data_IF_272784251906
#
_entry.id   IF_272784251906
#
_cell.length_a   1.000
_cell.length_b   1.000
_cell.length_c   1.000
_cell.angle_alpha   90.00
_cell.angle_beta   90.00
_cell.angle_gamma   90.00
#
_symmetry.space_group_name_H-M   'P 1'
#
loop_
_entity.id
_entity.type
_entity.pdbx_description
1 polymer ?
#
# COMPACT_ATOMS: atom_id res chain seq x y z
N UNK A 1 -1.78 -4.36 12.20
CA UNK A 1 -2.93 -5.07 10.66
C UNK A 1 -2.19 -5.78 9.66
N UNK A 2 -0.82 -5.78 9.78
CA UNK A 2 -0.07 -6.80 8.80
C UNK A 2 1.02 -7.37 9.17
N UNK A 3 0.83 -8.11 10.96
CA UNK A 3 1.36 -9.26 11.35
C UNK A 3 1.64 -10.20 10.50
N UNK A 4 1.12 -10.51 10.06
CA UNK A 4 1.15 -11.73 8.96
C UNK A 4 1.70 -11.41 7.65
N UNK A 5 2.55 -10.47 7.62
CA UNK A 5 3.12 -10.00 5.93
C UNK A 5 4.49 -10.85 6.17
N UNK A 6 5.30 -11.14 4.57
CA UNK A 6 6.19 -12.06 5.25
C UNK A 6 6.25 -13.26 5.13
N UNK A 7 7.63 -14.23 5.64
CA UNK A 7 7.31 -15.58 6.06
C UNK A 7 7.27 -15.18 7.10
N UNK A 8 7.18 -16.95 7.77
CA UNK A 8 7.25 -17.34 9.32
C UNK A 8 8.77 -16.66 10.14
N UNK A 9 8.80 -16.35 11.41
CA UNK A 9 9.69 -16.19 11.82
C UNK A 9 10.65 -17.20 11.77
N UNK A 10 12.19 -17.50 12.03
CA UNK A 10 12.93 -18.38 12.17
C UNK A 10 12.54 -18.71 13.50
N UNK A 11 12.69 -17.88 14.71
CA UNK A 11 12.90 -17.57 16.36
C UNK A 11 11.77 -16.36 16.69
N UNK A 12 11.39 -16.20 17.45
CA UNK A 12 10.33 -15.64 18.57
C UNK A 12 10.75 -16.00 19.72
N UNK A 13 11.94 -15.35 20.62
CA UNK A 13 11.49 -15.31 22.31
C UNK A 13 11.02 -14.51 22.98
N UNK A 14 10.29 -13.26 22.36
CA UNK A 14 9.76 -12.55 22.78
C UNK A 14 9.22 -11.28 22.10
N UNK A 15 7.71 -11.09 22.14
CA UNK A 15 6.97 -9.85 21.35
C UNK A 15 7.62 -8.41 21.73
N UNK A 16 7.95 -7.61 21.06
CA UNK A 16 7.93 -6.09 21.42
C UNK A 16 6.46 -5.23 21.27
N UNK A 17 6.00 -5.05 22.49
CA UNK A 17 4.68 -4.20 22.22
C UNK A 17 4.79 -1.97 22.40
N UNK A 18 5.03 -1.94 20.95
CA UNK A 18 5.06 -0.21 21.12
C UNK A 18 3.46 0.30 21.64
N UNK A 19 2.68 -0.10 21.84
CA UNK A 19 1.56 0.39 22.55
C UNK A 19 1.40 1.51 23.30
N UNK A 20 2.65 1.46 24.37
CA UNK A 20 3.08 2.54 25.29
C UNK A 20 3.44 3.97 24.51
N UNK A 21 4.16 3.78 23.42
CA UNK A 21 4.26 4.85 22.79
C UNK A 21 3.34 5.10 21.44
N UNK A 22 2.59 5.82 22.34
CA UNK A 22 1.57 6.49 21.40
C UNK A 22 0.99 7.85 21.50
N UNK A 23 2.16 8.64 21.76
CA UNK A 23 1.45 10.41 21.80
C UNK A 23 1.98 10.53 20.19
N UNK A 24 1.04 11.95 20.50
CA UNK A 24 1.52 12.83 19.50
C UNK A 24 2.23 14.18 20.14
N UNK A 25 3.68 14.16 20.06
CA UNK A 25 4.78 14.96 20.29
C UNK A 25 4.64 16.16 20.56
N UNK A 26 4.33 16.31 19.31
CA UNK A 26 4.26 17.89 18.58
C UNK A 26 3.17 17.71 17.51
N UNK A 27 2.53 19.30 17.08
CA UNK A 27 2.18 19.50 16.18
C UNK A 27 2.31 20.86 15.90
N UNK A 28 3.62 21.16 14.76
CA UNK A 28 3.61 22.50 14.60
C UNK A 28 2.74 22.66 13.31
N UNK A 29 1.52 23.15 13.63
CA UNK A 29 0.89 23.51 12.82
C UNK A 29 1.01 24.14 11.43
N UNK A 30 1.50 25.86 11.92
CA UNK A 30 2.27 26.51 11.21
C UNK A 30 2.75 26.30 10.14
N UNK A 31 3.71 25.14 10.28
CA UNK A 31 5.31 24.44 9.57
C UNK A 31 4.28 23.09 9.14
N UNK A 32 3.22 22.96 8.92
CA UNK A 32 2.55 21.45 8.56
C UNK A 32 3.57 20.48 8.80
N UNK A 33 3.74 19.82 9.94
CA UNK A 33 4.62 19.27 10.16
C UNK A 33 4.21 18.67 12.02
N UNK A 34 4.23 16.98 11.71
CA UNK A 34 4.27 16.60 13.07
C UNK A 34 4.95 15.30 13.41
N UNK A 35 5.38 15.31 15.01
CA UNK A 35 6.43 14.04 15.57
C UNK A 35 5.64 13.11 16.22
N UNK A 36 5.54 12.05 15.79
CA UNK A 36 4.58 11.22 16.54
C UNK A 36 5.31 10.03 16.77
N UNK A 37 5.19 9.71 18.06
CA UNK A 37 5.56 7.84 18.60
C UNK A 37 4.80 6.87 17.44
N UNK A 38 5.66 5.72 17.32
CA UNK A 38 5.16 4.29 16.67
C UNK A 38 4.29 4.03 16.73
N UNK A 39 3.68 3.67 18.11
CA UNK A 39 2.69 2.97 18.08
C UNK A 39 1.63 3.96 18.37
N UNK A 40 1.56 5.39 18.04
CA UNK A 40 0.03 5.94 17.73
C UNK A 40 -0.67 4.93 16.31
N UNK A 41 -1.82 4.90 16.60
CA UNK A 41 -2.63 4.61 15.44
C UNK A 41 -3.24 6.32 14.55
N UNK A 42 -3.06 5.70 13.59
CA UNK A 42 -3.45 6.52 12.38
C UNK A 42 -4.44 7.68 12.33
N UNK A 43 -5.37 6.69 13.11
CA UNK A 43 -7.16 7.42 13.41
C UNK A 43 -7.11 8.27 14.39
N UNK A 44 -6.27 7.88 15.35
CA UNK A 44 -6.06 8.79 16.34
C UNK A 44 -5.20 9.77 16.20
N UNK A 45 -4.11 10.00 15.08
CA UNK A 45 -3.30 10.82 14.60
C UNK A 45 -3.70 11.86 13.72
N UNK A 46 -5.18 11.34 12.96
CA UNK A 46 -5.52 12.37 11.88
C UNK A 46 -6.95 12.77 13.05
N UNK A 47 -7.38 12.21 14.10
CA UNK A 47 -8.02 12.97 14.96
C UNK A 47 -7.49 14.45 14.89
N UNK A 48 -6.13 14.34 15.87
CA UNK A 48 -5.37 15.67 16.35
C UNK A 48 -5.10 16.82 15.13
N UNK A 49 -4.71 16.05 13.92
CA UNK A 49 -4.57 16.77 13.31
C UNK A 49 -5.48 17.21 11.96
N UNK A 50 -6.82 16.84 12.42
CA UNK A 50 -8.20 17.70 12.04
C UNK A 50 -8.77 18.85 12.91
N UNK A 51 -8.07 18.97 14.00
CA UNK A 51 -8.20 19.83 14.95
C UNK A 51 -7.56 21.33 14.62
N UNK A 52 -6.53 21.29 13.38
CA UNK A 52 -6.30 22.48 12.35
C UNK A 52 -6.39 22.32 11.11
N UNK A 53 -7.17 22.18 10.89
CA UNK A 53 -7.80 22.00 9.20
C UNK A 53 -6.70 20.86 8.50
N UNK A 54 -6.06 19.79 9.02
CA UNK A 54 -5.03 19.45 8.66
C UNK A 54 -5.32 17.74 8.42
N UNK A 55 -4.21 16.79 7.55
CA UNK A 55 -4.06 15.66 7.51
C UNK A 55 -2.45 14.99 7.56
N UNK A 56 -2.65 13.69 7.16
CA UNK A 56 -1.64 12.87 6.99
C UNK A 56 -2.36 12.43 5.45
N UNK A 57 -1.82 12.70 4.38
CA UNK A 57 -2.36 12.04 3.20
C UNK A 57 -1.54 10.59 3.04
N UNK A 58 -2.01 9.98 3.98
CA UNK A 58 -1.69 8.73 3.62
C UNK A 58 -3.08 7.93 4.23
N UNK A 59 -3.35 6.40 3.55
CA UNK A 59 -4.94 5.93 3.89
C UNK A 59 -4.80 4.05 3.99
N UNK A 60 -3.75 3.84 4.75
CA UNK A 60 -3.50 2.38 5.12
C UNK A 60 -5.29 1.57 5.55
N UNK A 61 -4.57 0.64 5.12
CA UNK A 61 -5.86 -0.67 5.55
C UNK A 61 -5.94 -0.24 7.05
N UNK A 62 -7.31 -0.63 7.72
CA UNK A 62 -7.65 -0.15 9.03
C UNK A 62 -6.97 0.82 9.85
N UNK A 63 -6.88 2.04 9.71
CA UNK A 63 -6.42 2.98 10.08
C UNK A 63 -6.69 3.01 11.79
N UNK A 64 -7.61 2.56 12.52
CA UNK A 64 -7.81 2.28 13.84
C UNK A 64 -7.18 1.10 14.31
N UNK A 65 -6.83 0.84 14.09
CA UNK A 65 -5.75 -0.10 14.45
C UNK A 65 -4.08 -0.68 13.75
N UNK A 66 -4.01 -0.11 12.41
CA UNK A 66 -2.79 0.30 12.00
C UNK A 66 -1.80 1.30 12.57
N UNK A 67 -0.99 1.48 13.25
CA UNK A 67 0.17 1.72 14.04
C UNK A 67 1.20 2.70 13.31
N UNK A 68 0.88 4.18 13.34
CA UNK A 68 2.28 4.53 12.37
C UNK A 68 3.78 4.03 12.34
N UNK A 69 4.35 3.00 13.10
CA UNK A 69 5.63 2.11 12.92
C UNK A 69 5.17 1.31 12.52
N UNK A 70 3.84 0.42 12.23
CA UNK A 70 3.15 -0.41 11.29
C UNK A 70 3.17 -0.26 9.76
N UNK A 71 2.93 1.02 9.82
CA UNK A 71 2.59 1.54 8.17
C UNK A 71 4.37 2.13 7.68
N UNK A 72 4.59 2.68 8.44
CA UNK A 72 6.34 2.63 7.98
C UNK A 72 6.88 1.50 7.73
N UNK A 73 7.22 0.40 8.82
CA UNK A 73 7.56 -0.71 8.66
C UNK A 73 7.37 -1.62 7.57
N UNK A 74 5.88 -1.43 6.75
CA UNK A 74 5.27 -2.22 5.84
C UNK A 74 5.31 -1.65 4.41
N UNK A 75 5.71 -0.08 4.73
CA UNK A 75 5.43 1.12 3.39
C UNK A 75 4.25 0.94 2.72
N UNK A 76 3.25 0.60 3.60
CA UNK A 76 2.41 0.42 3.58
C UNK A 76 1.39 1.92 2.69
N UNK A 77 1.10 1.64 1.46
CA UNK A 77 0.43 2.97 0.51
C UNK A 77 -1.16 2.81 -0.32
N UNK A 78 -2.23 3.41 -0.04
CA UNK A 78 -3.27 3.29 -0.43
C UNK A 78 -3.43 4.02 -1.72
N UNK A 79 -4.71 4.56 -2.23
CA UNK A 79 -4.83 5.31 -2.96
C UNK A 79 -4.59 6.70 -3.14
N UNK A 80 -4.31 7.34 -2.08
CA UNK A 80 -4.07 8.94 -2.22
C UNK A 80 -2.64 8.42 -2.59
N UNK A 81 -1.78 7.84 -2.84
CA UNK A 81 -0.15 7.59 -3.30
C UNK A 81 -0.13 8.63 -4.59
N UNK A 82 -1.25 8.06 -5.18
CA UNK A 82 -1.32 8.33 -6.70
C UNK A 82 -0.89 10.08 -6.85
N UNK A 83 -1.97 10.95 -5.62
CA UNK A 83 -1.49 12.43 -5.83
C UNK A 83 -0.29 12.77 -4.24
N UNK A 84 -0.21 12.16 -3.65
CA UNK A 84 0.54 12.72 -2.50
C UNK A 84 2.13 12.02 -2.11
N UNK A 85 2.33 11.13 -3.09
CA UNK A 85 3.35 9.80 -3.00
C UNK A 85 2.93 9.23 -1.56
N UNK A 86 4.12 8.02 -1.73
CA UNK A 86 4.09 6.85 -0.80
C UNK A 86 4.13 7.61 0.62
N UNK A 87 3.74 6.98 1.88
CA UNK A 87 4.56 6.75 2.96
C UNK A 87 5.79 7.63 2.91
N UNK A 88 6.85 7.04 2.21
CA UNK A 88 7.82 6.94 2.26
C UNK A 88 8.42 8.94 1.81
N UNK A 89 7.44 9.40 0.92
CA UNK A 89 7.27 10.84 0.20
C UNK A 89 7.57 11.85 1.29
N UNK A 90 6.22 11.33 2.60
CA UNK A 90 5.78 12.02 3.19
C UNK A 90 6.25 11.97 4.82
N UNK A 91 7.25 11.08 4.93
CA UNK A 91 8.40 11.16 6.32
C UNK A 91 9.64 12.03 6.01
N UNK A 92 9.49 12.82 7.03
CA UNK A 92 11.00 13.59 6.96
C UNK A 92 12.10 13.06 7.92
N UNK A 93 11.66 12.27 8.98
CA UNK A 93 12.62 11.56 9.76
C UNK A 93 11.83 10.79 10.27
N UNK A 94 13.15 9.59 10.96
CA UNK A 94 12.96 8.55 12.04
C UNK A 94 13.47 8.40 12.82
N UNK A 95 12.65 7.82 14.04
CA UNK A 95 14.28 7.28 15.56
C UNK A 95 14.12 5.83 15.56
N UNK A 96 14.84 5.51 15.42
CA UNK A 96 15.02 3.81 15.54
C UNK A 96 15.92 3.51 16.68
N UNK A 97 15.42 2.35 17.55
CA UNK A 97 16.36 1.61 18.32
C UNK A 97 16.76 0.32 17.70
N UNK A 98 18.09 0.40 18.22
CA UNK A 98 18.80 -0.67 17.23
C UNK A 98 19.13 -2.18 18.33
N UNK A 99 19.53 -3.32 17.95
CA UNK A 99 19.64 -4.36 18.56
C UNK A 99 20.60 -4.25 20.09
N UNK A 100 22.02 -3.27 19.83
CA UNK A 100 22.86 -3.08 20.32
C UNK A 100 22.53 -2.19 21.67
N UNK A 101 21.09 -1.59 21.96
CA UNK A 101 20.62 -0.77 22.55
C UNK A 101 20.96 0.91 22.13
N UNK A 102 21.45 1.24 20.86
CA UNK A 102 21.88 2.69 20.62
C UNK A 102 20.53 3.27 20.09
N UNK A 103 20.05 4.75 20.14
CA UNK A 103 18.79 4.94 19.10
C UNK A 103 19.56 5.81 18.41
N UNK A 104 19.19 5.85 16.92
CA UNK A 104 19.57 6.90 15.93
C UNK A 104 18.22 7.98 15.68
N UNK A 105 19.02 8.75 14.74
CA UNK A 105 18.30 9.64 14.28
C UNK A 105 18.52 9.62 13.20
N UNK A 106 17.47 9.61 12.02
CA UNK A 106 17.59 10.24 10.59
C UNK A 106 16.65 11.16 10.28
N UNK A 107 16.94 12.14 9.19
CA UNK A 107 16.18 13.56 8.58
C UNK A 107 15.84 14.50 10.37
N UNK A 108 15.13 15.11 9.51
CA UNK A 108 14.72 16.16 10.80
C UNK A 108 13.28 17.08 10.56
N UNK A 109 12.91 17.72 10.80
CA UNK A 109 11.66 18.69 10.43
C UNK A 109 11.85 19.35 9.68
N UNK A 110 12.45 18.98 8.44
CA UNK A 110 12.68 20.09 7.25
C UNK A 110 12.41 19.30 6.47
N UNK A 111 12.43 19.87 5.20
CA UNK A 111 11.48 18.88 3.81
C UNK A 111 13.15 18.83 3.11
N UNK A 112 14.10 19.69 3.39
CA UNK A 112 15.15 19.55 2.30
C UNK A 112 16.30 19.09 3.74
N UNK A 113 16.61 17.59 3.47
CA UNK A 113 17.75 17.20 4.13
C UNK A 113 18.84 16.49 3.80
N UNK A 114 19.96 16.77 3.32
CA UNK A 114 21.16 15.99 2.22
C UNK A 114 22.71 15.69 2.66
N UNK A 115 22.44 15.80 3.95
CA UNK A 115 23.67 15.64 4.90
C UNK A 115 23.47 14.32 5.33
N UNK A 116 24.66 13.69 4.27
CA UNK A 116 24.68 11.72 4.64
C UNK A 116 23.65 10.66 3.93
N UNK A 117 23.72 9.83 4.35
CA UNK A 117 22.81 8.89 3.80
C UNK A 117 21.39 8.49 4.29
N UNK A 118 20.35 8.85 3.46
CA UNK A 118 18.73 8.91 3.86
C UNK A 118 18.58 7.21 4.65
N UNK A 119 18.60 7.32 5.81
CA UNK A 119 18.20 6.36 6.65
C UNK A 119 17.10 6.21 6.83
N UNK A 120 16.51 7.51 6.60
CA UNK A 120 14.57 7.13 6.94
C UNK A 120 14.22 6.53 5.80
N UNK A 121 14.66 6.42 4.08
CA UNK A 121 14.07 5.39 3.30
C UNK A 121 14.49 3.83 3.48
N UNK A 122 15.34 3.68 4.80
CA UNK A 122 16.30 2.62 4.88
C UNK A 122 15.10 1.61 5.53
N UNK A 123 14.53 2.84 7.10
CA UNK A 123 13.72 1.92 7.68
C UNK A 123 12.37 1.67 7.48
N UNK A 124 11.77 2.53 6.14
CA UNK A 124 11.12 2.31 5.36
C UNK A 124 10.43 1.04 4.92
N UNK A 125 9.58 -0.11 4.66
CA UNK A 125 9.44 -1.35 4.29
C UNK A 125 10.46 -2.07 4.89
N UNK A 126 11.36 -2.12 5.82
CA UNK A 126 12.07 -3.00 6.60
C UNK A 126 12.08 -4.18 7.73
N UNK A 127 10.12 -4.15 7.76
CA UNK A 127 9.17 -4.88 8.85
C UNK A 127 10.05 -5.20 9.81
N UNK A 128 10.44 -4.34 10.55
CA UNK A 128 11.23 -4.02 11.43
C UNK A 128 12.63 -4.95 11.56
N UNK A 129 13.34 -5.55 10.48
CA UNK A 129 14.44 -6.04 10.54
C UNK A 129 15.38 -5.78 10.90
N UNK A 130 15.78 -4.08 10.29
CA UNK A 130 16.99 -3.07 10.60
C UNK A 130 16.77 -2.80 12.37
N UNK A 131 15.43 -2.51 12.58
CA UNK A 131 15.59 -1.52 14.30
C UNK A 131 14.00 -1.54 13.94
N UNK A 132 13.98 -1.11 15.72
CA UNK A 132 12.70 -0.98 16.22
C UNK A 132 12.73 0.97 15.92
N UNK A 133 11.43 1.18 15.19
CA UNK A 133 11.11 2.60 14.65
C UNK A 133 10.29 2.80 15.87
N UNK A 134 10.65 4.04 16.52
CA UNK A 134 9.95 4.34 17.83
C UNK A 134 9.25 5.79 17.90
N UNK A 135 9.97 7.05 16.66
CA UNK A 135 8.92 8.16 16.31
C UNK A 135 8.94 8.46 14.82
N UNK A 136 7.95 8.91 14.52
CA UNK A 136 8.30 9.50 13.17
C UNK A 136 7.82 11.16 13.01
N UNK A 137 8.49 11.88 12.18
CA UNK A 137 7.87 13.17 11.63
C UNK A 137 7.56 13.13 10.07
N UNK A 138 6.70 13.87 9.76
CA UNK A 138 5.69 13.55 8.58
C UNK A 138 5.73 15.24 7.92
N UNK A 139 5.37 15.50 7.30
CA UNK A 139 5.10 16.46 6.58
C UNK A 139 3.55 16.51 6.43
N UNK A 140 2.67 17.39 6.37
CA UNK A 140 1.32 17.32 6.55
C UNK A 140 0.56 18.36 5.70
N UNK A 141 -0.71 17.71 4.67
CA UNK A 141 -1.46 18.61 4.32
C UNK A 141 -2.68 19.30 4.31
N UNK A 142 -3.47 19.90 3.68
CA UNK A 142 -4.52 20.57 4.70
C UNK A 142 -5.27 19.78 4.05
N UNK A 143 -6.87 20.07 4.63
CA UNK A 143 -7.65 18.84 4.30
C UNK A 143 -8.64 19.29 3.63
N UNK A 144 -8.85 18.62 2.24
CA UNK A 144 -9.85 19.36 1.06
C UNK A 144 -11.17 20.11 1.31
N UNK A 145 -11.10 21.14 0.87
CA UNK A 145 -12.85 22.01 1.22
C UNK A 145 -14.14 20.97 0.81
N UNK A 146 -13.69 20.35 -0.72
CA UNK A 146 -14.58 19.53 -0.92
C UNK A 146 -14.12 18.01 -1.61
N UNK A 147 -14.89 17.05 -1.80
CA UNK A 147 -14.45 15.50 -2.77
C UNK A 147 -15.83 15.39 -3.59
N UNK A 148 -15.26 14.90 -4.78
CA UNK A 148 -16.15 14.38 -5.82
C UNK A 148 -15.55 13.18 -6.02
N UNK A 149 -16.66 12.17 -5.87
CA UNK A 149 -16.01 10.68 -6.46
C UNK A 149 -16.88 10.38 -8.12
N UNK A 150 -16.60 9.66 -9.27
CA UNK A 150 -16.97 9.30 -9.62
C UNK A 150 -16.50 7.82 -10.41
N UNK A 151 -17.81 7.27 -10.69
CA UNK A 151 -17.41 5.79 -11.48
C UNK A 151 -17.97 5.60 -12.74
N UNK A 152 -17.04 4.67 -13.81
CA UNK A 152 -17.80 4.30 -14.86
C UNK A 152 -17.78 3.15 -14.90
N UNK A 153 -18.56 2.18 -15.44
CA UNK A 153 -19.18 0.84 -15.53
C UNK A 153 -18.14 0.62 -16.84
N UNK A 154 -17.21 -0.57 -17.59
CA UNK A 154 -16.46 -0.61 -18.68
C UNK A 154 -16.93 -2.07 -18.77
N UNK A 155 -16.88 -2.50 -20.02
CA UNK A 155 -17.33 -4.05 -20.04
C UNK A 155 -15.83 -4.95 -20.07
N UNK A 156 -14.22 -4.59 -20.64
CA UNK A 156 -13.98 -5.28 -19.98
C UNK A 156 -12.40 -4.81 -19.35
N UNK A 157 -11.42 -5.55 -18.80
CA UNK A 157 -10.46 -4.75 -18.43
C UNK A 157 -9.83 -4.04 -19.33
N UNK A 158 -9.25 -4.64 -20.24
CA UNK A 158 -8.63 -3.92 -21.44
C UNK A 158 -9.41 -2.30 -21.79
N UNK A 159 -10.45 -2.24 -21.90
CA UNK A 159 -11.12 -0.73 -21.49
C UNK A 159 -10.75 -0.15 -21.01
N UNK A 160 -10.98 -0.78 -19.77
CA UNK A 160 -10.41 -0.42 -17.95
C UNK A 160 -9.01 0.21 -18.24
N UNK A 161 -8.20 -0.39 -18.86
CA UNK A 161 -6.37 -0.10 -18.19
C UNK A 161 -6.50 1.05 -20.11
N UNK A 162 -7.28 0.89 -20.83
CA UNK A 162 -7.30 2.12 -21.71
C UNK A 162 -7.63 3.65 -21.39
N UNK A 163 -8.98 3.50 -20.73
CA UNK A 163 -9.70 4.68 -20.00
C UNK A 163 -8.64 5.06 -19.02
N UNK A 164 -8.11 4.44 -17.81
CA UNK A 164 -6.88 4.83 -16.94
C UNK A 164 -5.84 5.32 -17.32
N UNK A 165 -5.25 4.85 -18.63
CA UNK A 165 -4.10 5.58 -19.16
C UNK A 165 -4.60 7.09 -19.80
N UNK A 166 -5.49 6.64 -20.97
CA UNK A 166 -6.19 8.28 -20.90
C UNK A 166 -6.26 9.47 -19.92
N UNK A 167 -6.68 9.02 -18.60
CA UNK A 167 -7.07 9.92 -17.39
C UNK A 167 -5.30 10.06 -17.24
N UNK A 168 -4.62 9.25 -17.01
CA UNK A 168 -3.37 9.40 -16.58
C UNK A 168 -2.45 10.62 -17.75
N UNK A 169 -2.70 10.67 -18.88
CA UNK A 169 -2.16 11.30 -19.45
C UNK A 169 -2.64 12.57 -19.86
N UNK A 170 -4.24 12.57 -19.08
CA UNK A 170 -4.57 13.83 -18.97
C UNK A 170 -4.36 15.16 -18.10
N UNK A 171 -4.75 16.38 -18.30
CA UNK A 171 -4.43 17.97 -16.96
C UNK A 171 -5.28 17.05 -16.43
N UNK A 172 -5.83 16.35 -15.96
CA UNK A 172 -6.81 16.16 -14.57
C UNK A 172 -5.99 16.49 -13.29
N UNK A 173 -7.04 16.89 -12.08
CA UNK A 173 -6.13 16.81 -11.35
C UNK A 173 -6.52 15.87 -9.97
N UNK A 174 -6.65 14.68 -10.03
CA UNK A 174 -7.47 13.54 -9.48
C UNK A 174 -6.52 13.12 -8.45
N UNK A 175 -7.02 12.92 -7.30
CA UNK A 175 -6.42 12.12 -5.76
C UNK A 175 -6.58 10.56 -5.92
N UNK A 176 -7.27 10.29 -6.54
CA UNK A 176 -7.92 8.43 -6.12
C UNK A 176 -8.07 8.31 -8.09
N UNK A 177 -7.38 7.08 -8.53
CA UNK A 177 -7.78 6.50 -9.61
C UNK A 177 -7.69 5.33 -9.10
N UNK A 178 -8.56 4.36 -9.96
CA UNK A 178 -8.58 2.84 -9.50
C UNK A 178 -9.72 2.32 -10.35
N UNK A 179 -9.62 0.29 -10.48
CA UNK A 179 -9.80 -0.44 -11.09
C UNK A 179 -10.62 -1.45 -10.18
N UNK A 180 -11.85 -1.48 -9.89
CA UNK A 180 -12.51 -3.15 -9.29
C UNK A 180 -12.68 -3.57 -10.50
N UNK A 181 -12.68 -5.48 -9.65
CA UNK A 181 -13.12 -6.26 -10.46
C UNK A 181 -13.48 -7.36 -10.01
N UNK A 182 -14.53 -8.14 -10.12
CA UNK A 182 -14.83 -9.25 -9.63
C UNK A 182 -15.13 -10.27 -10.96
N UNK A 183 -15.22 -9.84 -11.56
CA UNK A 183 -15.56 -10.75 -12.79
C UNK A 183 -14.77 -9.93 -14.11
N UNK A 184 -14.48 -10.51 -15.27
CA UNK A 184 -13.87 -10.06 -16.52
C UNK A 184 -14.24 -8.74 -17.28
N UNK A 185 -15.95 -9.80 -17.24
CA UNK A 185 -17.16 -8.61 -18.32
C UNK A 185 -17.83 -7.59 -17.51
N UNK A 186 -17.28 -7.28 -16.29
CA UNK A 186 -17.70 -5.65 -15.39
C UNK A 186 -16.56 -5.28 -14.87
N UNK A 187 -16.36 -4.51 -15.41
CA UNK A 187 -14.94 -3.49 -14.71
C UNK A 187 -15.56 -2.23 -14.12
N UNK A 188 -15.33 -1.81 -13.04
CA UNK A 188 -15.27 -0.17 -12.61
C UNK A 188 -14.11 0.38 -12.38
N UNK A 189 -14.20 1.64 -13.18
CA UNK A 189 -13.12 2.71 -13.07
C UNK A 189 -13.54 4.10 -11.98
N UNK A 190 -13.08 4.18 -11.18
CA UNK A 190 -13.49 5.48 -10.70
C UNK A 190 -12.15 6.03 -10.25
N UNK A 191 -12.90 7.32 -10.01
CA UNK A 191 -12.15 8.68 -10.48
C UNK A 191 -12.60 9.70 -9.19
N UNK A 192 -11.62 10.16 -8.28
CA UNK A 192 -11.66 11.23 -7.09
C UNK A 192 -10.95 12.16 -7.42
N UNK A 193 -11.69 13.42 -7.01
CA UNK A 193 -10.94 14.78 -7.20
C UNK A 193 -11.47 15.48 -5.46
N UNK A 194 -10.23 16.14 -5.18
CA UNK A 194 -10.39 16.92 -4.50
C UNK A 194 -9.82 18.49 -4.76
N UNK A 195 -10.61 19.72 -4.07
CA UNK A 195 -10.39 21.23 -4.39
C UNK A 195 -11.74 21.58 -3.84
N UNK A 196 -12.15 22.94 -4.44
CA UNK A 196 -12.98 24.07 -4.22
C UNK A 196 -14.46 23.34 -5.01
N UNK A 197 -15.49 23.52 -4.56
CA UNK A 197 -16.83 22.75 -5.69
C UNK A 197 -16.63 23.79 -7.19
N UNK A 198 -15.95 24.39 -7.35
CA UNK A 198 -16.24 25.41 -8.66
C UNK A 198 -15.20 24.18 -9.55
N UNK A 199 -13.73 24.19 -8.98
CA UNK A 199 -12.66 23.26 -10.11
C UNK A 199 -13.29 22.23 -9.76
N UNK A 200 -14.07 21.20 -8.73
CA UNK A 200 -14.52 19.59 -8.80
C UNK A 200 -15.74 19.84 -10.42
N UNK A 201 -16.24 20.74 -10.44
CA UNK A 201 -17.37 20.63 -11.77
C UNK A 201 -16.28 21.05 -12.83
N UNK A 202 -15.38 21.65 -13.00
CA UNK A 202 -14.46 21.79 -14.21
C UNK A 202 -13.98 20.73 -14.29
N UNK A 203 -12.99 19.58 -13.22
CA UNK A 203 -13.02 18.34 -13.29
C UNK A 203 -13.30 17.30 -13.90
N UNK A 204 -14.78 17.29 -13.80
CA UNK A 204 -15.88 16.60 -14.19
C UNK A 204 -16.07 16.51 -15.75
N UNK A 205 -16.52 17.75 -16.01
CA UNK A 205 -16.81 18.38 -17.38
C UNK A 205 -15.00 18.11 -18.52
N UNK A 206 -14.41 18.24 -17.74
CA UNK A 206 -13.34 16.92 -18.84
C UNK A 206 -13.22 15.85 -18.70
N UNK A 207 -13.34 15.10 -17.24
CA UNK A 207 -13.01 13.69 -17.55
C UNK A 207 -14.65 13.00 -18.34
N UNK A 208 -15.33 13.82 -18.55
CA UNK A 208 -16.89 13.63 -19.71
C UNK A 208 -16.06 13.54 -20.82
N UNK A 209 -15.28 14.62 -21.34
CA UNK A 209 -14.91 14.44 -22.59
C UNK A 209 -13.51 13.33 -22.90
N UNK A 210 -12.66 13.30 -22.12
CA UNK A 210 -11.72 12.16 -21.68
C UNK A 210 -12.45 10.65 -22.02
N UNK A 211 -13.34 10.44 -21.64
CA UNK A 211 -14.13 9.64 -20.74
C UNK A 211 -14.68 8.36 -22.41
N UNK A 212 -15.09 9.82 -23.52
CA UNK A 212 -15.59 9.56 -24.67
C UNK A 212 -16.96 8.90 -24.61
N UNK A 213 -17.22 7.62 -24.88
CA UNK A 213 -18.35 6.61 -24.50
C UNK A 213 -18.71 5.99 -23.50
N UNK A 214 -17.90 6.36 -22.75
CA UNK A 214 -18.02 5.37 -21.05
C UNK A 214 -19.10 6.56 -20.09
N UNK A 215 -19.84 6.57 -19.73
CA UNK A 215 -20.80 7.36 -19.05
C UNK A 215 -20.05 7.30 -17.13
N UNK A 216 -19.43 8.43 -16.73
CA UNK A 216 -19.31 8.54 -15.64
C UNK A 216 -20.22 8.90 -14.97
N UNK A 217 -20.62 8.36 -13.73
CA UNK A 217 -21.98 8.93 -12.45
C UNK A 217 -21.14 8.93 -11.19
N UNK A 218 -21.72 9.91 -10.66
CA UNK A 218 -21.39 10.59 -9.37
C UNK A 218 -21.53 9.26 -7.99
N UNK A 219 -21.06 8.67 -7.43
CA UNK A 219 -20.85 7.63 -6.30
C UNK A 219 -20.05 8.03 -4.80
N UNK A 220 -20.57 7.22 -4.35
CA UNK A 220 -20.28 7.25 -2.59
C UNK A 220 -18.78 7.02 -2.38
N UNK A 221 -18.25 7.45 -1.06
CA UNK A 221 -17.16 7.25 -0.66
C UNK A 221 -16.83 5.73 0.06
N UNK A 222 -17.78 5.15 -0.48
CA UNK A 222 -17.43 3.60 -0.03
C UNK A 222 -16.56 2.74 -1.33
N UNK A 223 -16.83 3.52 -2.37
CA UNK A 223 -15.52 2.55 -3.67
C UNK A 223 -13.95 3.05 -3.08
N UNK A 224 -13.83 3.92 -2.05
CA UNK A 224 -12.22 3.85 -1.80
C UNK A 224 -11.92 2.90 -0.68
N UNK A 225 -12.96 2.23 0.27
CA UNK A 225 -12.90 1.26 1.02
C UNK A 225 -12.78 0.27 0.53
N UNK A 226 -12.96 -0.71 -0.44
CA UNK A 226 -12.93 -1.42 -1.31
C UNK A 226 -11.59 -2.29 -1.34
N UNK A 227 -10.46 -1.26 -1.02
CA UNK A 227 -9.20 -2.44 -0.73
C UNK A 227 -9.33 -2.85 1.09
N UNK A 228 -9.91 -2.15 1.63
CA UNK A 228 -9.58 -2.40 2.95
C UNK A 228 -10.81 -3.81 3.33
N UNK A 229 -12.07 -4.36 2.03
CA UNK A 229 -12.81 -4.71 2.78
C UNK A 229 -11.92 -6.32 1.73
N UNK A 230 -10.58 -6.25 0.68
CA UNK A 230 -10.38 -7.43 0.51
C UNK A 230 -9.85 -8.06 1.84
N UNK A 231 -9.21 -7.56 2.82
CA UNK A 231 -9.06 -7.97 3.78
C UNK A 231 -9.74 -8.41 5.28
N UNK A 232 -10.98 -7.52 5.06
CA UNK A 232 -11.93 -8.17 6.06
C UNK A 232 -12.44 -9.28 5.99
N UNK A 233 -12.39 -9.96 7.35
CA UNK A 233 -12.69 -11.59 7.02
C UNK A 233 -11.86 -12.64 6.36
N UNK A 234 -10.38 -12.93 6.14
CA UNK A 234 -9.77 -13.46 5.62
C UNK A 234 -9.56 -14.78 5.50
N UNK A 235 -10.47 -15.52 6.33
CA UNK A 235 -10.20 -17.02 6.25
C UNK A 235 -9.30 -18.05 5.73
N UNK A 236 -9.56 -18.43 5.10
CA UNK A 236 -8.96 -19.49 3.93
C UNK A 236 -8.62 -18.60 2.87
N UNK A 237 -8.84 -17.20 2.74
CA UNK A 237 -7.98 -16.44 1.55
C UNK A 237 -6.79 -15.99 1.24
N UNK A 238 -6.30 -15.86 -0.01
CA UNK A 238 -5.13 -15.55 -0.34
C UNK A 238 -5.15 -13.96 -1.00
N UNK A 239 -4.56 -13.17 -0.06
CA UNK A 239 -4.45 -11.92 -0.88
C UNK A 239 -2.94 -11.75 -1.25
N UNK A 240 -2.95 -11.41 -2.31
CA UNK A 240 -1.44 -10.63 -2.86
C UNK A 240 -1.53 -9.11 -3.43
N UNK A 241 -0.30 -8.81 -3.40
CA UNK A 241 0.01 -7.52 -4.26
C UNK A 241 1.01 -7.39 -5.42
N UNK A 242 0.50 -7.71 -6.40
CA UNK A 242 1.29 -7.37 -7.53
C UNK A 242 1.58 -5.76 -7.71
N UNK A 243 2.47 -5.64 -8.46
CA UNK A 243 3.26 -3.80 -8.91
C UNK A 243 3.59 -4.07 -10.74
N UNK A 244 2.55 -3.72 -11.29
CA UNK A 244 2.99 -4.23 -12.74
C UNK A 244 2.40 -2.61 -13.57
N UNK A 245 3.22 -2.10 -14.52
CA UNK A 245 3.07 -0.59 -14.90
C UNK A 245 1.30 -0.86 -15.24
N UNK A 246 1.08 0.53 -15.46
CA UNK A 246 -0.16 1.10 -15.60
C UNK A 246 -1.15 1.08 -16.87
N UNK A 247 -0.25 0.42 -17.84
CA UNK A 247 -0.67 -0.05 -18.81
C UNK A 247 -1.05 -1.40 -19.31
N UNK A 248 -0.35 -2.46 -18.21
CA UNK A 248 -0.80 -3.99 -18.31
C UNK A 248 -1.91 -4.30 -17.54
N UNK A 249 -2.17 -3.56 -16.51
CA UNK A 249 -3.50 -3.97 -15.59
C UNK A 249 -4.68 -4.87 -16.54
N UNK A 250 -4.84 -3.70 -17.72
CA UNK A 250 -5.84 -4.98 -18.46
C UNK A 250 -5.18 -6.52 -18.23
N UNK A 251 -3.83 -6.80 -19.09
CA UNK A 251 -3.17 -7.73 -19.22
C UNK A 251 -3.23 -9.16 -18.11
N UNK A 252 -2.60 -8.27 -16.86
CA UNK A 252 -3.14 -8.87 -15.60
C UNK A 252 -4.44 -9.70 -15.08
N UNK A 253 -5.29 -8.51 -15.35
CA UNK A 253 -6.83 -9.27 -15.16
C UNK A 253 -7.48 -9.69 -16.04
N UNK A 254 -7.03 -10.01 -17.18
CA UNK A 254 -7.51 -10.80 -18.02
C UNK A 254 -7.01 -12.20 -17.84
N UNK A 255 -5.75 -12.08 -17.67
CA UNK A 255 -4.62 -13.51 -17.05
C UNK A 255 -4.90 -14.05 -16.17
N UNK A 256 -5.84 -13.10 -14.79
CA UNK A 256 -5.99 -13.91 -13.71
C UNK A 256 -7.39 -14.76 -14.12
N UNK A 257 -8.30 -13.42 -14.00
CA UNK A 257 -9.65 -14.13 -14.54
C UNK A 257 -9.84 -15.14 -15.51
N UNK A 258 -8.68 -15.57 -16.33
CA UNK A 258 -8.81 -16.58 -17.03
C UNK A 258 -8.65 -17.63 -16.79
N UNK A 259 -7.58 -17.65 -16.08
CA UNK A 259 -6.79 -18.80 -14.84
C UNK A 259 -8.03 -19.07 -13.69
N UNK A 260 -8.58 -18.29 -13.14
CA UNK A 260 -9.28 -18.76 -11.68
C UNK A 260 -10.49 -19.00 -12.33
N UNK A 261 -11.09 -18.95 -13.72
CA UNK A 261 -12.50 -19.64 -13.89
C UNK A 261 -12.47 -20.72 -13.45
N UNK A 262 -11.80 -21.45 -14.66
CA UNK A 262 -11.68 -23.08 -14.46
C UNK A 262 -11.13 -23.81 -13.27
N UNK A 263 -10.68 -22.88 -12.26
CA UNK A 263 -9.76 -23.79 -11.34
C UNK A 263 -11.33 -23.12 -10.12
N UNK A 264 -12.36 -22.81 -10.30
CA UNK A 264 -13.20 -22.37 -9.40
C UNK A 264 -12.74 -21.67 -8.38
N UNK A 265 -11.89 -20.70 -8.90
CA UNK A 265 -11.26 -19.26 -7.55
C UNK A 265 -11.98 -18.22 -8.07
N UNK A 266 -12.76 -17.82 -6.48
CA UNK A 266 -13.94 -16.75 -6.86
C UNK A 266 -12.25 -15.39 -6.37
N UNK A 267 -12.53 -14.32 -7.62
CA UNK A 267 -11.25 -12.71 -7.70
C UNK A 267 -12.30 -11.88 -7.46
N UNK A 268 -11.32 -11.15 -6.59
CA UNK A 268 -11.27 -9.54 -6.16
C UNK A 268 -10.54 -9.02 -6.28
N UNK A 269 -10.53 -7.66 -6.93
CA UNK A 269 -9.45 -6.95 -7.65
C UNK A 269 -9.58 -6.02 -7.57
N UNK A 270 -8.37 -5.20 -6.95
CA UNK A 270 -8.40 -3.44 -6.50
C UNK A 270 -7.20 -3.25 -7.07
N UNK A 271 -7.28 -2.24 -8.59
CA UNK A 271 -5.95 -1.79 -9.00
C UNK A 271 -6.02 -0.45 -8.87
N UNK A 272 -4.82 0.14 -8.56
CA UNK A 272 -4.67 1.52 -8.36
C UNK A 272 -4.01 2.35 -9.91
N UNK A 273 -4.44 3.26 -10.53
CA UNK A 273 -3.95 4.06 -11.53
C UNK A 273 -2.02 3.91 -11.95
N UNK A 274 -1.94 3.90 -10.10
CA UNK A 274 -0.16 3.49 -10.30
C UNK A 274 0.45 2.23 -10.82
N UNK A 275 -0.41 1.23 -11.09
CA UNK A 275 -0.04 -0.05 -11.45
C UNK A 275 -0.13 -0.89 -9.92
N UNK A 276 -0.14 -0.45 -8.97
CA UNK A 276 -0.54 -1.60 -7.84
C UNK A 276 -2.02 -1.59 -7.81
N UNK A 277 -1.83 -3.30 -7.39
CA UNK A 277 -3.31 -4.53 -7.20
C UNK A 277 -3.13 -5.08 -6.21
N UNK A 278 -4.03 -5.10 -5.63
CA UNK A 278 -4.30 -5.92 -4.94
C UNK A 278 -5.69 -7.37 -5.28
N UNK A 279 -5.36 -8.31 -4.89
CA UNK A 279 -5.87 -9.38 -5.30
C UNK A 279 -6.46 -10.33 -4.57
N UNK A 280 -7.65 -10.80 -4.46
CA UNK A 280 -7.94 -11.61 -3.64
C UNK A 280 -8.29 -12.98 -4.14
N UNK A 281 -7.94 -14.02 -3.35
CA UNK A 281 -8.59 -15.07 -4.10
C UNK A 281 -9.29 -16.45 -3.06
N UNK A 282 -10.25 -16.09 -3.10
CA UNK A 282 -11.39 -17.16 -2.02
C UNK A 282 -11.94 -18.60 -3.16
N UNK A 283 -11.17 -19.64 -2.66
CA UNK A 283 -11.46 -20.82 -3.02
C UNK A 283 -11.82 -22.23 -1.60
N UNK A 284 -12.32 -23.04 -2.23
CA UNK A 284 -12.96 -24.35 -1.30
C UNK A 284 -11.94 -25.04 -1.17
N UNK A 285 -10.15 -25.17 -1.36
CA UNK A 285 -9.12 -25.78 -0.83
C UNK A 285 -8.20 -25.14 -1.57
N UNK A 286 -6.94 -25.69 -0.85
CA UNK A 286 -5.41 -25.06 -0.99
C UNK A 286 -5.12 -25.07 -2.62
N UNK A 287 -5.31 -26.48 -3.10
CA UNK A 287 -4.51 -26.81 -4.50
C UNK A 287 -5.19 -25.46 -5.56
N UNK A 288 -6.49 -25.69 -5.47
CA UNK A 288 -7.14 -24.39 -6.78
C UNK A 288 -6.43 -23.14 -6.64
N UNK A 289 -5.98 -22.39 -5.62
CA UNK A 289 -5.32 -21.24 -4.75
C UNK A 289 -3.62 -21.54 -5.74
N UNK A 290 -3.56 -22.43 -4.95
CA UNK A 290 -1.46 -22.36 -5.14
C UNK A 290 -1.36 -22.44 -7.20
N UNK A 291 -2.50 -23.32 -7.71
CA UNK A 291 -2.74 -23.46 -9.22
C UNK A 291 -3.15 -21.99 -9.93
N UNK A 292 -3.71 -21.10 -9.08
CA UNK A 292 -3.74 -19.74 -9.52
C UNK A 292 -2.64 -18.72 -9.69
N UNK A 293 -2.34 -19.13 -7.70
CA UNK A 293 -0.97 -18.39 -7.60
C UNK A 293 0.38 -18.43 -8.45
N UNK A 294 0.64 -19.78 -8.98
CA UNK A 294 1.50 -19.67 -9.49
C UNK A 294 1.32 -19.43 -11.17
N UNK A 295 0.02 -19.31 -11.58
CA UNK A 295 -0.18 -18.71 -12.62
C UNK A 295 0.01 -17.05 -12.72
N UNK A 296 -0.57 -16.70 -11.79
CA UNK A 296 -0.61 -15.01 -11.69
C UNK A 296 0.66 -14.63 -11.48
N UNK A 297 1.65 -15.51 -10.76
CA UNK A 297 3.10 -15.06 -10.54
C UNK A 297 3.73 -15.29 -12.08
N UNK A 298 3.64 -16.31 -12.55
CA UNK A 298 4.83 -16.65 -13.98
C UNK A 298 4.03 -14.91 -15.09
N UNK A 299 2.86 -14.87 -14.95
CA UNK A 299 2.07 -13.64 -15.60
C UNK A 299 2.90 -12.32 -15.09
N UNK A 300 2.98 -11.78 -13.95
CA UNK A 300 3.93 -10.77 -13.20
C UNK A 300 4.71 -11.13 -13.48
N UNK A 301 5.62 -11.62 -13.11
CA UNK A 301 6.94 -12.06 -14.18
C UNK A 301 7.24 -11.99 -15.51
N UNK A 302 6.71 -12.30 -16.35
CA UNK A 302 6.26 -12.01 -17.73
C UNK A 302 6.34 -10.44 -18.62
N UNK A 303 5.28 -9.95 -17.55
CA UNK A 303 5.35 -8.30 -17.17
C UNK A 303 6.41 -7.83 -16.81
N UNK A 304 7.17 -8.00 -16.38
CA UNK A 304 8.21 -7.56 -15.65
C UNK A 304 7.92 -6.96 -14.09
N UNK A 305 6.78 -7.48 -13.42
CA UNK A 305 6.57 -6.88 -12.31
C UNK A 305 6.68 -7.18 -11.43
N UNK A 306 6.18 -7.32 -9.81
CA UNK A 306 6.58 -8.25 -9.20
C UNK A 306 5.45 -7.89 -8.15
N UNK A 307 5.52 -9.59 -7.37
CA UNK A 307 4.09 -9.93 -6.83
C UNK A 307 4.61 -10.05 -4.89
N UNK A 308 3.95 -9.81 -4.16
CA UNK A 308 4.15 -10.99 -2.80
C UNK A 308 2.83 -11.47 -1.88
N UNK A 309 3.04 -12.22 -1.54
CA UNK A 309 1.77 -12.36 -0.97
C UNK A 309 1.50 -12.42 0.73
N UNK A 310 0.42 -11.10 0.27
CA UNK A 310 0.50 -10.53 1.52
C UNK A 310 -0.51 -11.14 2.98
N UNK A 311 -1.47 -11.77 2.86
CA UNK A 311 -1.47 -12.66 3.80
C UNK A 311 -2.12 -13.93 2.31
N UNK A 312 -2.08 -14.93 3.64
CA UNK A 312 -2.47 -16.60 3.49
C UNK A 312 -2.77 -17.10 4.80
N UNK A 313 -3.24 -18.37 4.48
CA UNK A 313 -3.24 -19.17 5.79
C UNK A 313 -1.78 -19.64 5.89
N UNK A 314 -1.62 -19.83 7.92
CA UNK A 314 -0.16 -20.29 8.04
C UNK A 314 0.01 -20.97 7.97
N UNK A 315 -0.09 -22.41 6.95
CA UNK A 315 0.19 -23.26 6.77
C UNK A 315 0.85 -23.12 5.21
N UNK A 316 0.37 -22.64 4.83
CA UNK A 316 0.49 -22.28 3.19
C UNK A 316 2.11 -21.77 2.60
N UNK A 317 2.30 -20.96 4.41
CA UNK A 317 3.53 -20.41 4.00
C UNK A 317 5.15 -21.15 3.86
N UNK A 318 4.77 -22.42 4.63
CA UNK A 318 6.25 -23.35 4.09
C UNK A 318 5.91 -23.78 3.01
N UNK A 319 5.09 -23.68 1.65
CA UNK A 319 4.82 -24.34 0.70
C UNK A 319 5.23 -22.97 -0.71
N UNK A 320 4.67 -21.81 0.42
CA UNK A 320 4.82 -20.49 -1.10
C UNK A 320 6.07 -19.60 -0.41
N UNK A 321 6.58 -19.36 -1.79
CA UNK A 321 7.41 -18.21 -2.06
C UNK A 321 6.49 -16.95 -1.24
N UNK A 322 6.81 -16.06 -0.43
CA UNK A 322 5.55 -15.11 0.03
C UNK A 322 6.31 -13.75 -1.00
N UNK A 323 7.48 -13.66 -1.06
CA UNK A 323 8.00 -12.93 -1.58
C UNK A 323 8.57 -12.58 -3.32
N UNK A 324 8.43 -13.62 -3.71
CA UNK A 324 8.66 -13.60 -5.23
C UNK A 324 10.21 -13.68 -5.87
N UNK A 325 10.36 -13.59 -6.80
CA UNK A 325 11.41 -13.73 -7.27
C UNK A 325 12.30 -12.57 -7.07
N UNK A 326 13.28 -12.78 -6.09
CA UNK A 326 14.49 -11.88 -5.94
C UNK A 326 15.72 -11.72 -6.58
N UNK A 327 15.86 -10.29 -7.59
CA UNK A 327 16.74 -10.00 -9.15
C UNK A 327 17.72 -9.40 -7.69
N UNK A 328 18.82 -9.24 -8.54
CA UNK A 328 21.03 -8.83 -7.42
C UNK A 328 20.12 -8.30 -6.51
N UNK A 329 19.36 -7.47 -6.11
CA UNK A 329 19.61 -6.97 -4.79
C UNK A 329 19.61 -7.34 -3.50
N UNK A 330 19.82 -8.89 -3.31
CA UNK A 330 19.69 -9.80 -2.08
C UNK A 330 20.69 -9.61 -1.68
N UNK A 331 22.29 -9.72 -1.81
CA UNK A 331 23.64 -9.67 -1.16
C UNK A 331 24.14 -8.26 -0.72
N UNK A 332 23.06 -7.28 -0.90
CA UNK A 332 23.13 -5.87 -0.52
C UNK A 332 22.49 -5.90 1.02
N UNK A 333 21.11 -6.23 0.87
CA UNK A 333 19.79 -6.49 1.86
C UNK A 333 20.84 -7.28 2.82
N UNK A 334 21.43 -8.36 2.58
CA UNK A 334 22.51 -8.82 4.07
C UNK A 334 23.47 -8.41 4.27
N UNK A 335 23.72 -7.50 3.28
CA UNK A 335 25.27 -6.89 4.11
C UNK A 335 24.20 -5.78 5.00
N UNK A 336 23.82 -4.99 4.76
CA UNK A 336 22.77 -3.97 5.35
C UNK A 336 22.28 -4.82 6.64
N UNK A 337 21.49 -5.93 6.68
CA UNK A 337 21.08 -6.85 7.79
C UNK A 337 22.15 -7.23 8.54
N UNK A 338 23.05 -7.50 8.44
CA UNK A 338 24.46 -7.92 9.02
C UNK A 338 25.08 -6.85 9.96
N UNK A 339 25.00 -5.45 9.36
CA UNK A 339 25.20 -4.28 9.40
C UNK A 339 24.53 -3.58 10.74
N UNK A 340 23.61 -3.77 10.58
CA UNK A 340 21.90 -3.14 11.39
C UNK A 340 21.96 -4.20 12.77
N UNK A 341 21.87 -5.37 12.31
CA UNK A 341 21.56 -6.34 13.51
C UNK A 341 22.55 -7.85 13.48
N UNK A 342 23.70 -7.67 13.89
CA UNK A 342 24.69 -8.94 13.04
C UNK A 342 23.90 -9.84 14.43
N UNK A 343 23.44 -9.63 15.35
CA UNK A 343 23.10 -11.35 16.20
C UNK A 343 21.85 -11.78 15.39
N UNK A 344 21.40 -11.14 14.53
CA UNK A 344 19.85 -11.77 14.02
C UNK A 344 18.70 -12.02 14.52
N UNK A 345 18.44 -10.67 16.21
CA UNK A 345 17.46 -10.42 16.97
C UNK A 345 16.24 -10.42 16.30
N UNK A 346 16.16 -9.14 15.48
CA UNK A 346 14.84 -8.72 14.84
C UNK A 346 14.47 -9.32 13.91
N UNK A 347 13.10 -9.70 13.84
CA UNK A 347 12.39 -10.57 13.21
C UNK A 347 13.26 -11.60 12.49
N UNK A 348 14.10 -12.35 12.52
CA UNK A 348 15.06 -13.10 11.65
C UNK A 348 13.96 -14.39 10.65
N UNK A 349 14.57 -14.27 9.63
CA UNK A 349 13.87 -14.67 8.47
C UNK A 349 12.67 -14.60 7.89
N UNK A 350 11.79 -13.19 8.36
CA UNK A 350 10.55 -12.69 8.12
C UNK A 350 10.55 -12.10 7.03
N UNK A 351 11.64 -11.24 6.40
CA UNK A 351 11.94 -10.87 5.20
C UNK A 351 12.16 -11.68 4.41
N UNK A 352 12.52 -10.58 2.51
CA UNK A 352 12.66 -11.23 1.63
C UNK A 352 13.97 -12.01 1.91
N UNK A 353 14.25 -13.13 1.16
CA UNK A 353 15.45 -13.83 1.09
C UNK A 353 15.95 -13.89 2.45
N UNK A 354 14.68 -14.07 2.98
CA UNK A 354 15.20 -15.22 5.22
C UNK A 354 15.70 -14.35 5.56
N UNK A 355 15.82 -12.67 5.85
CA UNK A 355 16.75 -11.78 6.29
C UNK A 355 15.64 -11.37 7.35
#
# INVERSE_FOLDING_TARGET
TQLGLGNRPRKADFILSLERLNRVIEHAWGDMTVTVEAGCTIDKLQGVLREHGQQLAADPMQPERATVGGVLATAESGTLRIRYGAIRDLVLGVEMALPDGSVIKAGGKVVKNVAGYDLTKLAIGSLGTLGVITRAVFRLHPIPVAIASYVAVVPTASEASKLVLAILDSHLVYTGLQIQARRATQVFVHVRFEGIPESLQDQYAKLVRIADEHKFVECTGDAWTARQKLFANPGSAVICKCCVLPSQIGSLCDALFGQAAPAEVAVTLVAQGTGLAEVRLDAAGQQPLMTVLDALRSEVDRLEGTMTVSQCPVAMKDELDVWGTLKDALPLMQRIKQKFDPGQTLNPGRFVGGI
#
